data_IF_156990933376
#
_entry.id   IF_156990933376
#
_cell.length_a   1.000
_cell.length_b   1.000
_cell.length_c   1.000
_cell.angle_alpha   90.00
_cell.angle_beta   90.00
_cell.angle_gamma   90.00
#
_symmetry.space_group_name_H-M   'P 1'
#
loop_
_entity.id
_entity.type
_entity.pdbx_description
1 polymer ?
#
# COMPACT_ATOMS: atom_id res chain seq x y z
N UNK A 1 27.05 -28.20 14.11
CA UNK A 1 27.32 -26.79 13.08
C UNK A 1 26.15 -27.27 12.13
N UNK A 2 25.32 -27.98 12.01
CA UNK A 2 24.20 -27.97 10.92
C UNK A 2 23.15 -26.84 11.17
N UNK A 3 22.89 -26.09 12.28
CA UNK A 3 21.72 -25.08 12.91
C UNK A 3 21.92 -23.83 12.22
N UNK A 4 23.35 -23.21 11.71
CA UNK A 4 23.93 -21.95 11.17
C UNK A 4 23.84 -22.15 9.40
N UNK A 5 24.01 -23.55 9.11
CA UNK A 5 23.76 -23.61 7.62
C UNK A 5 22.19 -23.38 7.32
N UNK A 6 21.07 -23.77 8.21
CA UNK A 6 19.79 -23.61 7.98
C UNK A 6 19.13 -22.05 8.29
N UNK A 7 19.95 -21.17 8.49
CA UNK A 7 19.54 -19.94 9.01
C UNK A 7 20.15 -19.31 8.01
N UNK A 8 21.26 -19.73 7.45
CA UNK A 8 22.17 -18.66 6.36
C UNK A 8 21.35 -19.19 5.39
N UNK A 9 20.88 -20.06 4.72
CA UNK A 9 19.96 -20.02 3.67
C UNK A 9 18.94 -20.00 3.37
N UNK A 10 18.13 -19.52 4.35
CA UNK A 10 16.75 -18.92 4.96
C UNK A 10 16.78 -17.32 4.66
N UNK A 11 17.86 -16.93 5.08
CA UNK A 11 18.21 -15.72 5.03
C UNK A 11 18.72 -14.94 3.63
N UNK A 12 19.72 -15.60 2.91
CA UNK A 12 20.06 -15.59 1.47
C UNK A 12 18.40 -15.87 0.51
N UNK A 13 17.60 -16.73 1.18
CA UNK A 13 16.47 -16.61 0.16
C UNK A 13 15.39 -14.97 0.59
N UNK A 14 15.64 -15.24 1.39
CA UNK A 14 14.69 -13.69 2.17
C UNK A 14 15.63 -12.53 1.49
N UNK A 15 16.98 -12.27 1.26
CA UNK A 15 17.62 -11.06 0.15
C UNK A 15 17.15 -11.39 -1.22
N UNK A 16 17.45 -12.82 -1.43
CA UNK A 16 17.43 -12.57 -3.18
C UNK A 16 15.86 -12.04 -3.53
N UNK A 17 14.72 -12.78 -2.85
CA UNK A 17 13.42 -12.14 -2.96
C UNK A 17 13.47 -10.30 -3.10
N UNK A 18 13.89 -9.85 -2.16
CA UNK A 18 13.73 -8.74 -1.82
C UNK A 18 14.41 -7.79 -2.76
N UNK A 19 15.64 -8.18 -3.07
CA UNK A 19 16.83 -7.77 -4.73
C UNK A 19 15.95 -7.79 -5.94
N UNK A 20 14.76 -9.50 -5.93
CA UNK A 20 14.39 -9.78 -7.27
C UNK A 20 13.34 -8.43 -7.25
N UNK A 21 12.44 -8.67 -6.40
CA UNK A 21 10.98 -8.82 -6.55
C UNK A 21 10.72 -7.15 -5.51
N UNK A 22 11.36 -6.66 -4.44
CA UNK A 22 11.05 -5.76 -3.72
C UNK A 22 10.43 -5.93 -2.22
N UNK A 23 10.10 -7.28 -2.09
CA UNK A 23 8.71 -7.69 -1.16
C UNK A 23 9.71 -8.72 -0.36
N UNK A 24 9.46 -8.87 0.89
CA UNK A 24 9.97 -10.26 2.02
C UNK A 24 8.51 -10.56 2.46
N UNK A 25 9.18 -12.34 2.10
CA UNK A 25 8.31 -13.22 2.66
C UNK A 25 8.03 -13.39 3.56
N UNK A 26 6.61 -12.87 4.23
CA UNK A 26 5.79 -13.53 5.57
C UNK A 26 4.20 -13.85 4.96
N UNK A 27 4.01 -15.04 4.50
CA UNK A 27 2.65 -15.91 5.01
C UNK A 27 2.42 -17.08 3.99
N UNK A 28 1.56 -17.86 4.28
CA UNK A 28 1.40 -19.13 3.74
C UNK A 28 0.51 -18.69 3.03
N UNK A 29 0.00 -19.59 1.79
CA UNK A 29 -1.08 -19.39 0.94
C UNK A 29 -2.33 -19.67 1.37
N UNK A 30 -3.27 -19.15 2.02
CA UNK A 30 -4.77 -19.38 2.32
C UNK A 30 -5.60 -19.89 1.34
N UNK A 31 -5.92 -20.83 0.92
CA UNK A 31 -7.42 -21.38 -0.29
C UNK A 31 -8.09 -21.09 0.66
N UNK A 32 -9.09 -19.44 0.29
CA UNK A 32 -10.46 -19.49 0.12
C UNK A 32 -11.18 -19.23 -0.73
N UNK A 33 -12.16 -20.16 -1.38
CA UNK A 33 -13.29 -20.57 -2.12
C UNK A 33 -14.02 -19.06 -1.54
N UNK A 34 -14.25 -17.55 -2.30
CA UNK A 34 -15.26 -16.93 -1.93
C UNK A 34 -15.16 -15.98 -3.12
N UNK A 35 -16.41 -14.72 -3.64
CA UNK A 35 -16.28 -13.65 -4.29
C UNK A 35 -15.57 -12.67 -3.44
N UNK A 36 -14.01 -13.28 -2.96
CA UNK A 36 -13.41 -12.44 -2.67
C UNK A 36 -12.20 -11.41 -3.26
N UNK A 37 -12.59 -10.22 -3.55
CA UNK A 37 -11.37 -9.56 -4.77
C UNK A 37 -9.49 -10.01 -3.73
N UNK A 38 -9.32 -10.37 -4.92
CA UNK A 38 -7.82 -11.12 -4.74
C UNK A 38 -7.29 -10.38 -3.82
N UNK A 39 -5.83 -10.69 -3.23
CA UNK A 39 -4.77 -10.34 -2.65
C UNK A 39 -4.36 -9.29 -2.96
N UNK A 40 -4.67 -8.47 -4.48
CA UNK A 40 -4.14 -7.49 -5.33
C UNK A 40 -5.33 -6.53 -5.23
N UNK A 41 -6.61 -6.73 -4.95
CA UNK A 41 -7.23 -5.92 -5.27
C UNK A 41 -7.24 -5.33 -4.29
N UNK A 42 -7.24 -5.77 -2.95
CA UNK A 42 -7.16 -5.71 -1.33
C UNK A 42 -6.29 -4.65 -0.98
N UNK A 43 -4.64 -5.34 -1.98
CA UNK A 43 -3.83 -4.23 -1.87
C UNK A 43 -3.63 -2.74 -2.23
N UNK A 44 -4.37 -2.79 -3.64
CA UNK A 44 -5.09 -1.64 -4.15
C UNK A 44 -5.86 -0.65 -3.59
N UNK A 45 -6.79 -1.25 -2.62
CA UNK A 45 -7.86 -0.38 -1.68
C UNK A 45 -6.67 -0.09 -0.86
N UNK A 46 -5.98 -0.32 -0.09
CA UNK A 46 -5.15 -0.26 0.79
C UNK A 46 -4.39 0.98 0.52
N UNK A 47 -3.89 0.68 -0.79
CA UNK A 47 -2.89 1.97 -1.18
C UNK A 47 -3.48 3.47 -1.64
N UNK A 48 -4.93 3.20 -2.06
CA UNK A 48 -5.97 4.33 -2.57
C UNK A 48 -6.02 5.17 -0.81
N UNK A 49 -6.12 4.42 -0.11
CA UNK A 49 -6.82 4.66 1.33
C UNK A 49 -5.28 5.70 1.99
N UNK A 50 -4.01 5.14 1.85
CA UNK A 50 -3.14 5.38 1.98
C UNK A 50 -2.50 6.49 1.67
N UNK A 51 -2.93 7.02 0.18
CA UNK A 51 -2.45 7.93 -0.58
C UNK A 51 -3.36 9.18 -0.32
N UNK A 52 -4.72 8.98 0.03
CA UNK A 52 -5.85 10.24 0.57
C UNK A 52 -5.17 10.17 1.73
N UNK A 53 -5.09 9.72 2.82
CA UNK A 53 -4.47 10.17 4.01
C UNK A 53 -3.25 10.75 3.94
N UNK A 54 -2.09 10.08 3.05
CA UNK A 54 -1.06 11.38 2.17
C UNK A 54 -1.05 12.64 1.92
N UNK A 55 -2.43 12.88 1.49
CA UNK A 55 -2.69 14.13 0.80
C UNK A 55 -3.38 15.00 1.57
N UNK A 56 -4.15 14.36 2.48
CA UNK A 56 -4.46 15.39 3.83
C UNK A 56 -3.44 15.73 4.87
N UNK A 57 -2.81 15.02 5.41
CA UNK A 57 -1.21 15.58 5.91
C UNK A 57 -0.27 16.35 4.88
N UNK A 58 -0.32 16.23 4.03
CA UNK A 58 0.65 17.41 2.86
C UNK A 58 -0.37 18.47 3.08
N UNK A 59 -1.29 18.45 2.80
CA UNK A 59 -2.26 19.99 2.89
C UNK A 59 -2.16 20.58 4.57
N UNK A 60 -2.33 20.14 5.22
CA UNK A 60 -2.05 20.07 6.54
C UNK A 60 -0.62 20.48 7.49
N UNK A 61 0.46 19.74 6.56
CA UNK A 61 1.51 20.93 7.13
C UNK A 61 1.88 21.79 5.76
N UNK A 62 1.08 22.09 4.83
CA UNK A 62 0.98 23.23 4.46
C UNK A 62 0.67 24.29 4.74
N UNK A 63 -0.76 23.78 5.52
CA UNK A 63 -1.75 25.13 5.87
C UNK A 63 -1.11 25.41 7.32
N UNK A 64 -0.55 24.54 7.95
CA UNK A 64 0.94 25.33 9.41
C UNK A 64 2.03 25.99 8.75
N UNK A 65 2.16 26.25 7.35
CA UNK A 65 3.70 26.11 6.70
C UNK A 65 2.36 28.07 6.69
N UNK A 66 1.52 28.36 6.67
CA UNK A 66 0.64 29.32 5.66
C UNK A 66 0.47 29.23 4.34
N UNK A 67 0.93 27.96 3.89
CA UNK A 67 0.94 28.03 2.12
C UNK A 67 -0.27 27.32 1.41
N UNK A 68 -1.19 26.61 2.76
CA UNK A 68 -2.24 25.76 2.53
C UNK A 68 -2.98 26.05 1.20
N UNK A 69 -3.38 27.45 1.11
CA UNK A 69 -4.08 27.82 0.37
C UNK A 69 -4.19 28.00 -1.39
N UNK A 70 -2.40 27.79 -1.17
CA UNK A 70 -1.86 27.53 -3.07
C UNK A 70 -2.04 26.36 -3.36
N UNK A 71 -2.21 25.48 -2.30
CA UNK A 71 -2.57 24.04 -2.64
C UNK A 71 -3.59 23.04 -2.62
N UNK A 72 -4.68 24.14 -1.53
CA UNK A 72 -5.84 23.15 -1.09
C UNK A 72 -6.80 23.00 -2.69
N UNK A 73 -6.56 23.40 -3.52
CA UNK A 73 -7.47 23.50 -4.58
C UNK A 73 -7.29 21.97 -5.37
N UNK A 74 -6.01 22.03 -5.58
CA UNK A 74 -5.15 20.73 -6.22
C UNK A 74 -5.37 19.66 -5.87
N UNK A 75 -4.92 19.60 -4.25
CA UNK A 75 -4.82 18.51 -3.24
C UNK A 75 -6.24 18.26 -3.01
N UNK A 76 -7.64 18.85 -2.91
CA UNK A 76 -8.79 18.37 -2.89
C UNK A 76 -9.40 17.65 -4.18
N UNK A 77 -8.87 18.13 -5.15
CA UNK A 77 -9.44 17.68 -6.60
C UNK A 77 -8.72 16.34 -6.68
N UNK A 78 -7.13 16.19 -6.12
CA UNK A 78 -6.62 14.80 -6.25
C UNK A 78 -7.14 13.54 -5.46
N UNK A 79 -7.98 14.20 -4.19
CA UNK A 79 -8.31 13.64 -2.95
C UNK A 79 -9.72 13.05 -3.27
N UNK A 80 -10.53 13.92 -3.89
CA UNK A 80 -11.81 13.64 -4.97
C UNK A 80 -11.81 12.42 -6.02
N UNK A 81 -10.85 12.15 -6.49
CA UNK A 81 -10.42 11.80 -7.69
C UNK A 81 -10.10 10.23 -7.28
N UNK A 82 -9.32 9.90 -5.87
CA UNK A 82 -9.01 9.13 -5.22
C UNK A 82 -9.66 8.48 -4.44
N UNK A 83 -11.03 9.30 -3.90
CA UNK A 83 -12.25 8.76 -3.50
C UNK A 83 -13.58 8.28 -4.01
N UNK A 84 -12.95 8.46 -5.35
CA UNK A 84 -13.86 8.38 -6.93
C UNK A 84 -12.98 6.58 -7.22
N UNK A 85 -11.85 6.41 -7.03
CA UNK A 85 -11.37 5.18 -7.91
C UNK A 85 -11.39 4.12 -6.60
N UNK A 86 -11.48 4.63 -5.03
CA UNK A 86 -11.91 4.01 -4.16
C UNK A 86 -13.39 3.20 -4.01
N UNK A 87 -14.32 4.24 -4.36
CA UNK A 87 -15.48 4.01 -4.46
C UNK A 87 -16.08 2.83 -5.60
N UNK A 88 -15.02 3.23 -6.97
CA UNK A 88 -15.24 1.96 -8.00
C UNK A 88 -14.34 0.79 -7.95
N UNK A 89 -13.23 0.68 -6.89
CA UNK A 89 -12.67 -0.49 -6.53
C UNK A 89 -13.60 -1.31 -5.21
N UNK A 90 -14.41 -0.43 -4.57
CA UNK A 90 -15.42 -1.16 -3.52
C UNK A 90 -17.00 -1.86 -4.59
N UNK A 91 -17.60 -1.02 -5.02
CA UNK A 91 -18.28 -1.68 -6.16
C UNK A 91 -17.74 -2.84 -6.86
N UNK A 92 -16.61 -2.98 -6.94
CA UNK A 92 -16.53 -4.47 -7.98
C UNK A 92 -15.77 -5.66 -6.73
N UNK A 93 -16.32 -5.59 -5.86
CA UNK A 93 -16.10 -6.09 -4.59
C UNK A 93 -17.28 -6.92 -4.76
#
# INVERSE_FOLDING_TARGET
TDCLQRDLEKEKRRLQNIMSTGREEDAPAASHRGHDPGPEERDRFQEVLGEIEERREFLADMASLGQGHKYSTIINTEISQKVHELEMLDKRR
#
